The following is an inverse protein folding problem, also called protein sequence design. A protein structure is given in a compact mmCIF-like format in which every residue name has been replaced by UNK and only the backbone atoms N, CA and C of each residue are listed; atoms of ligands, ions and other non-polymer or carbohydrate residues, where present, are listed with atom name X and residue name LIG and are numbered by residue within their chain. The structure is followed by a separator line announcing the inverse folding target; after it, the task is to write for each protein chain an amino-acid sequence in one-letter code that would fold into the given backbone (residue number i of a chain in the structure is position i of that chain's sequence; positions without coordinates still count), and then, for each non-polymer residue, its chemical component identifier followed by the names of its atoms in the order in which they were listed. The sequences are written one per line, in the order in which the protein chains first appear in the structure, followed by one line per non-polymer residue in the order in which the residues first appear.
data_IF_566868469489
#
_entry.id   IF_566868469489
#
_cell.length_a   1.000
_cell.length_b   1.000
_cell.length_c   1.000
_cell.angle_alpha   90.00
_cell.angle_beta   90.00
_cell.angle_gamma   90.00
#
_symmetry.space_group_name_H-M   'P 1'
#
loop_
_entity.id
_entity.type
_entity.pdbx_description
1 polymer ?
#
# COMPACT_ATOMS: atom_id res chain seq x y z
N UNK A 1 25.61 31.46 0.02
CA UNK A 1 24.84 31.17 -1.17
C UNK A 1 23.67 30.90 -1.04
N UNK A 2 22.20 31.06 -1.91
CA UNK A 2 21.28 30.86 -1.27
C UNK A 2 20.61 29.52 -1.14
N UNK A 3 19.98 29.38 -0.16
CA UNK A 3 18.72 28.80 -0.26
C UNK A 3 17.50 28.32 -1.24
N UNK A 4 17.65 27.52 -1.77
CA UNK A 4 16.57 27.64 -2.66
C UNK A 4 15.25 27.36 -1.98
N UNK A 5 14.28 28.06 -1.38
CA UNK A 5 12.89 28.12 -1.09
C UNK A 5 12.27 27.58 -1.67
N UNK A 6 12.36 26.08 -2.63
CA UNK A 6 11.02 25.88 -3.33
C UNK A 6 10.02 25.85 -1.96
N UNK A 7 9.05 26.83 -2.16
CA UNK A 7 7.92 26.83 -1.47
C UNK A 7 7.01 25.94 -1.93
N UNK A 8 6.60 24.79 -1.82
CA UNK A 8 5.95 23.41 -2.30
C UNK A 8 5.08 23.48 -1.71
N UNK A 9 4.08 24.07 -2.24
CA UNK A 9 2.69 24.60 -2.20
C UNK A 9 1.87 23.40 -1.94
N UNK A 10 1.51 22.34 -0.66
CA UNK A 10 1.14 21.44 -0.77
C UNK A 10 -0.71 22.08 -0.40
N UNK A 11 -1.64 21.32 -1.32
CA UNK A 11 -2.96 21.83 -1.67
C UNK A 11 -4.00 21.22 -0.52
N UNK A 12 -4.78 21.59 0.09
CA UNK A 12 -5.61 21.17 1.13
C UNK A 12 -6.90 20.20 0.05
N UNK A 13 -6.82 18.99 0.65
CA UNK A 13 -8.51 18.65 -0.24
C UNK A 13 -9.34 17.56 0.58
N UNK A 14 -10.97 17.64 0.28
CA UNK A 14 -11.61 17.55 1.14
C UNK A 14 -12.21 16.34 0.04
N UNK A 15 -13.49 15.45 0.84
CA UNK A 15 -14.21 14.67 0.26
C UNK A 15 -15.32 15.29 -0.80
N UNK A 16 -15.25 16.35 -0.76
CA UNK A 16 -16.27 17.24 -1.58
C UNK A 16 -15.06 17.18 -3.03
N UNK A 17 -14.10 17.46 -2.80
CA UNK A 17 -13.25 17.80 -3.77
C UNK A 17 -12.73 16.31 -4.90
N UNK A 18 -13.26 15.46 -3.87
CA UNK A 18 -12.91 14.23 -4.92
C UNK A 18 -13.83 13.53 -4.98
N UNK A 19 -15.46 14.04 -4.98
CA UNK A 19 -16.75 13.91 -5.11
C UNK A 19 -17.21 14.64 -6.67
N UNK A 20 -15.85 16.09 -7.45
CA UNK A 20 -16.44 16.76 -8.11
C UNK A 20 -15.56 16.35 -8.85
N UNK A 21 -16.28 16.19 -10.39
CA UNK A 21 -15.35 15.81 -11.16
C UNK A 21 -14.53 16.27 -12.51
N UNK A 22 -14.80 17.64 -12.20
CA UNK A 22 -13.68 18.96 -12.58
C UNK A 22 -12.61 18.78 -11.71
N UNK A 23 -13.33 18.98 -10.71
CA UNK A 23 -11.49 18.80 -9.25
C UNK A 23 -10.66 17.86 -10.30
N UNK A 24 -11.53 16.46 -9.63
CA UNK A 24 -10.59 15.18 -9.88
C UNK A 24 -10.27 15.01 -10.84
N UNK A 25 -10.23 15.52 -12.06
CA UNK A 25 -9.84 15.60 -13.44
C UNK A 25 -8.72 16.11 -13.60
N UNK A 26 -9.07 17.67 -12.78
CA UNK A 26 -7.46 18.60 -12.69
C UNK A 26 -6.50 18.12 -12.15
N UNK A 27 -6.71 17.04 -11.24
CA UNK A 27 -5.98 16.67 -9.95
C UNK A 27 -4.97 15.60 -10.88
N UNK A 28 -5.57 14.57 -11.49
CA UNK A 28 -5.61 13.51 -12.34
C UNK A 28 -4.46 14.00 -13.29
N UNK A 29 -4.65 14.87 -14.14
CA UNK A 29 -3.60 15.63 -14.80
C UNK A 29 -2.61 16.71 -14.35
N UNK A 30 -2.55 16.94 -13.16
CA UNK A 30 -1.60 17.47 -12.60
C UNK A 30 -0.03 17.13 -12.41
N UNK A 31 0.96 17.39 -13.16
CA UNK A 31 2.19 16.80 -13.17
C UNK A 31 3.21 17.52 -12.90
N UNK A 32 2.70 18.24 -12.22
CA UNK A 32 3.62 19.21 -10.79
C UNK A 32 3.46 18.79 -9.60
N UNK A 33 2.36 18.54 -8.85
CA UNK A 33 1.92 18.39 -8.06
C UNK A 33 1.55 16.75 -8.00
N UNK A 34 1.93 15.87 -6.89
CA UNK A 34 1.32 14.42 -7.13
C UNK A 34 0.38 14.22 -5.44
N UNK A 35 1.15 15.56 -4.27
CA UNK A 35 0.83 14.97 -3.01
C UNK A 35 -0.22 16.08 -2.92
N UNK A 36 -0.98 15.78 -1.89
CA UNK A 36 -2.04 16.72 -1.20
C UNK A 36 -2.13 16.69 0.30
N UNK A 37 -2.71 17.62 0.79
CA UNK A 37 -3.09 17.49 2.01
C UNK A 37 -4.78 17.09 2.97
N UNK A 38 -5.14 16.51 3.85
CA UNK A 38 -5.77 16.39 4.63
C UNK A 38 -5.87 15.88 5.79
N UNK A 39 -7.11 16.80 6.89
CA UNK A 39 -7.31 16.63 8.14
C UNK A 39 -8.12 15.63 8.66
N UNK A 40 -9.12 15.33 7.57
CA UNK A 40 -10.26 14.11 7.45
C UNK A 40 -9.58 12.88 7.38
N UNK A 41 -9.18 11.96 8.50
CA UNK A 41 -9.43 10.73 8.93
C UNK A 41 -10.65 9.58 8.91
N UNK A 42 -11.89 10.34 8.46
CA UNK A 42 -12.62 9.69 8.20
C UNK A 42 -12.75 8.33 7.18
N UNK A 43 -13.00 7.08 7.86
CA UNK A 43 -13.27 5.81 7.22
C UNK A 43 -14.03 6.63 5.49
N UNK A 44 -14.59 7.09 5.25
CA UNK A 44 -15.51 7.24 4.15
C UNK A 44 -14.15 7.70 3.19
N UNK A 45 -13.89 8.99 3.37
CA UNK A 45 -12.94 9.97 2.75
C UNK A 45 -11.47 9.15 2.14
N UNK A 46 -11.44 8.34 3.38
CA UNK A 46 -9.91 6.96 3.23
C UNK A 46 -10.50 5.97 1.85
N UNK A 47 -11.75 5.36 1.98
CA UNK A 47 -12.24 4.42 0.87
C UNK A 47 -12.22 5.65 -0.33
N UNK A 48 -12.97 6.78 -0.17
CA UNK A 48 -12.92 7.51 -1.65
C UNK A 48 -11.75 7.35 -2.07
N UNK A 49 -10.47 8.30 -1.67
CA UNK A 49 -9.04 8.49 -1.86
C UNK A 49 -8.94 7.28 -2.68
N UNK A 50 -8.67 5.78 -1.65
CA UNK A 50 -8.02 4.59 -2.11
C UNK A 50 -9.02 4.43 -3.69
N UNK A 51 -10.64 4.21 -3.53
CA UNK A 51 -11.20 4.66 -4.78
C UNK A 51 -10.63 4.86 -6.12
N UNK A 52 -10.54 6.11 -5.62
CA UNK A 52 -10.30 7.68 -6.88
C UNK A 52 -8.55 7.17 -7.09
N UNK A 53 -7.78 5.99 -6.89
CA UNK A 53 -6.46 5.59 -6.89
C UNK A 53 -5.60 6.08 -6.54
N UNK A 54 -5.60 7.10 -5.50
CA UNK A 54 -4.80 7.77 -4.20
C UNK A 54 -3.88 6.41 -3.44
N UNK A 55 -3.11 6.80 -3.23
CA UNK A 55 -2.49 5.94 -1.87
C UNK A 55 -1.83 6.77 -1.14
N UNK A 56 -2.26 7.12 0.28
CA UNK A 56 -1.89 7.74 1.18
C UNK A 56 -0.83 7.40 1.86
N UNK A 57 -0.73 8.58 2.76
CA UNK A 57 0.91 8.52 3.30
C UNK A 57 0.60 9.76 4.94
N UNK A 58 0.69 9.62 5.48
CA UNK A 58 1.30 10.76 6.53
C UNK A 58 2.12 12.11 6.73
N UNK A 59 2.08 12.93 7.26
CA UNK A 59 2.88 13.89 7.45
C UNK A 59 2.51 15.01 9.05
N UNK A 60 3.70 15.67 9.56
CA UNK A 60 3.82 16.36 10.63
C UNK A 60 4.12 17.71 10.14
N UNK A 61 3.14 18.60 10.03
CA UNK A 61 3.56 20.13 9.61
C UNK A 61 2.92 21.07 10.69
N UNK A 62 3.88 21.57 11.99
CA UNK A 62 3.51 22.89 12.39
C UNK A 62 2.93 22.00 13.45
N UNK A 63 3.09 20.42 14.39
CA UNK A 63 2.35 20.26 15.13
C UNK A 63 0.84 19.93 14.75
N UNK A 64 0.31 20.00 13.95
CA UNK A 64 -0.81 19.13 13.16
C UNK A 64 -0.24 17.75 12.22
N UNK A 65 -1.25 16.99 12.82
CA UNK A 65 -0.91 15.26 11.87
C UNK A 65 -2.23 15.31 10.90
N UNK A 66 -1.52 15.29 9.46
CA UNK A 66 -1.94 15.32 8.44
C UNK A 66 -1.47 13.94 7.93
N UNK A 67 -3.49 13.71 7.00
CA UNK A 67 -3.22 12.35 5.83
C UNK A 67 -2.56 13.02 4.49
N UNK A 68 -1.79 12.56 3.81
CA UNK A 68 -1.27 12.73 2.92
C UNK A 68 -1.21 11.94 1.66
N UNK A 69 -2.42 12.28 1.17
CA UNK A 69 -3.31 11.25 -0.41
C UNK A 69 -2.02 11.82 -1.38
N UNK A 70 -1.53 10.64 -1.85
CA UNK A 70 -0.92 10.90 -3.58
C UNK A 70 -1.74 10.25 -4.56
N UNK A 71 -1.79 10.71 -5.96
CA UNK A 71 -1.80 10.42 -6.97
C UNK A 71 -0.86 10.70 -7.78
N UNK A 72 -0.10 9.17 -7.50
CA UNK A 72 1.54 8.94 -7.98
C UNK A 72 1.83 9.20 -9.70
N UNK A 73 2.81 9.58 -9.81
CA UNK A 73 3.07 10.10 -11.61
C UNK A 73 3.09 8.18 -11.74
N UNK A 74 3.58 7.50 -11.09
CA UNK A 74 3.68 5.97 -11.59
C UNK A 74 3.74 5.13 -10.78
N UNK A 75 3.48 4.15 -11.13
CA UNK A 75 2.79 2.90 -10.79
C UNK A 75 3.31 1.73 -10.80
N UNK A 76 3.90 0.75 -9.64
CA UNK A 76 4.30 -0.72 -10.07
C UNK A 76 3.40 -1.44 -9.44
N UNK A 77 3.02 -2.09 -11.14
CA UNK A 77 1.79 -3.14 -11.01
C UNK A 77 2.61 -4.48 -11.40
N UNK A 78 1.69 -5.79 -9.99
CA UNK A 78 1.90 -7.01 -10.48
C UNK A 78 1.10 -7.40 -11.12
N UNK A 79 1.16 -7.89 -12.55
CA UNK A 79 0.06 -9.02 -12.94
C UNK A 79 0.33 -10.35 -12.67
N UNK A 80 -0.15 -10.92 -12.20
CA UNK A 80 0.01 -12.08 -11.77
C UNK A 80 0.51 -13.41 -12.18
N UNK A 81 -0.06 -13.39 -13.63
CA UNK A 81 1.14 -14.20 -15.19
C UNK A 81 2.95 -13.46 -15.27
N UNK A 82 3.15 -12.14 -14.50
CA UNK A 82 4.53 -12.32 -14.58
C UNK A 82 5.13 -12.29 -12.99
N UNK A 83 4.47 -13.03 -12.54
CA UNK A 83 4.94 -13.25 -11.14
C UNK A 83 6.63 -14.10 -11.39
N UNK A 84 7.81 -13.47 -11.02
CA UNK A 84 8.68 -13.94 -10.46
C UNK A 84 9.25 -14.48 -9.39
N UNK A 85 9.75 -15.88 -9.27
CA UNK A 85 10.44 -16.60 -8.46
C UNK A 85 11.02 -16.54 -8.51
N UNK A 86 12.58 -16.21 -7.33
CA UNK A 86 13.45 -16.50 -7.71
C UNK A 86 14.11 -17.75 -7.52
N UNK A 87 15.50 -18.53 -7.39
CA UNK A 87 15.84 -19.83 -6.53
C UNK A 87 15.76 -19.96 -5.39
N UNK A 88 15.91 -18.70 -4.78
CA UNK A 88 16.34 -18.83 -3.21
C UNK A 88 14.99 -18.77 -3.04
N UNK A 89 13.96 -17.83 -3.16
CA UNK A 89 12.34 -18.55 -2.96
C UNK A 89 11.63 -19.67 -3.32
N UNK A 90 11.88 -20.41 -4.59
CA UNK A 90 11.86 -22.17 -4.67
C UNK A 90 12.49 -23.20 -3.67
N UNK A 91 13.77 -22.41 -3.03
CA UNK A 91 13.58 -23.62 -1.89
C UNK A 91 13.12 -23.04 -0.95
N UNK A 92 13.16 -22.12 -0.76
CA UNK A 92 11.90 -21.74 0.74
C UNK A 92 10.55 -22.31 0.69
N UNK A 93 9.82 -22.62 -0.58
CA UNK A 93 9.04 -22.66 -0.79
C UNK A 93 8.31 -24.31 -0.54
N UNK A 94 9.49 -24.85 -0.65
CA UNK A 94 9.59 -26.14 -0.22
C UNK A 94 9.85 -27.30 1.15
N UNK A 95 9.95 -26.08 1.80
CA UNK A 95 10.49 -25.77 3.78
C UNK A 95 8.47 -26.00 4.22
N UNK A 96 8.62 -26.79 5.24
CA UNK A 96 7.23 -26.65 6.46
C UNK A 96 8.03 -25.97 7.78
N UNK A 97 8.90 -25.14 7.70
CA UNK A 97 9.22 -24.68 9.09
C UNK A 97 8.60 -23.38 9.00
N UNK A 98 7.49 -23.08 7.95
CA UNK A 98 6.71 -21.23 8.19
C UNK A 98 5.06 -21.89 7.94
N UNK A 99 4.82 -20.52 8.58
CA UNK A 99 3.13 -20.47 8.20
C UNK A 99 2.48 -19.19 7.65
N UNK A 100 2.34 -19.40 6.53
CA UNK A 100 1.61 -18.37 5.76
C UNK A 100 0.15 -18.06 6.17
N UNK A 101 -0.14 -17.08 6.59
CA UNK A 101 -2.00 -16.42 6.78
C UNK A 101 -2.13 -15.78 6.43
N UNK A 102 -3.60 -15.14 6.11
CA UNK A 102 -3.97 -13.91 6.18
C UNK A 102 -5.00 -13.93 7.72
N UNK A 103 -3.68 -12.32 8.19
CA UNK A 103 -3.52 -12.55 9.42
C UNK A 103 -4.44 -11.19 9.86
N UNK A 104 -4.99 -10.98 11.74
CA UNK A 104 -6.16 -9.80 11.94
C UNK A 104 -5.18 -9.50 13.58
N UNK A 105 -3.76 -9.41 13.28
CA UNK A 105 -3.07 -9.47 14.72
C UNK A 105 -2.35 -7.85 14.11
N UNK A 106 -3.43 -6.68 14.14
CA UNK A 106 -2.68 -5.76 14.11
C UNK A 106 -1.64 -5.09 15.07
N UNK A 107 -1.70 -5.48 16.17
CA UNK A 107 -1.25 -5.05 17.20
C UNK A 107 0.55 -5.33 17.44
N UNK A 108 0.48 -6.71 16.72
CA UNK A 108 1.94 -7.18 16.68
C UNK A 108 2.60 -6.74 15.36
N UNK A 109 1.72 -6.49 14.58
CA UNK A 109 2.31 -6.24 13.41
C UNK A 109 2.96 -4.49 13.30
N UNK A 110 1.84 -3.34 14.13
CA UNK A 110 2.59 -2.27 13.91
C UNK A 110 4.01 -2.00 15.05
N UNK A 111 3.70 -2.88 16.20
CA UNK A 111 5.12 -3.02 16.90
C UNK A 111 6.19 -3.35 16.24
N UNK A 112 6.03 -4.30 15.21
CA UNK A 112 7.15 -4.71 14.37
C UNK A 112 7.77 -3.82 13.37
N UNK A 113 6.49 -3.48 12.72
CA UNK A 113 6.65 -2.04 11.50
C UNK A 113 7.75 -1.37 12.57
N UNK A 114 7.01 -0.31 13.31
CA UNK A 114 7.81 0.81 14.13
C UNK A 114 9.19 0.43 14.81
N UNK A 115 9.57 -0.69 14.44
CA UNK A 115 10.99 -1.61 15.22
C UNK A 115 11.70 -1.15 13.18
N UNK A 116 11.01 -1.48 12.69
CA UNK A 116 11.72 -1.73 11.39
C UNK A 116 11.72 -0.25 10.52
N UNK A 117 10.75 0.53 10.72
CA UNK A 117 10.77 1.56 9.71
C UNK A 117 11.72 2.63 10.69
N UNK A 118 12.43 3.59 10.50
CA UNK A 118 13.17 5.19 11.15
C UNK A 118 11.63 6.11 10.95
N UNK A 119 11.47 6.26 9.73
CA UNK A 119 10.93 7.14 9.66
C UNK A 119 9.14 6.63 8.74
N UNK A 120 8.70 5.94 9.78
CA UNK A 120 7.50 5.38 9.49
C UNK A 120 5.96 6.80 9.35
N UNK A 121 5.60 6.35 8.50
CA UNK A 121 4.37 7.35 8.17
C UNK A 121 3.35 6.65 8.41
N UNK A 122 2.87 5.74 8.93
CA UNK A 122 1.62 4.78 9.47
C UNK A 122 1.88 4.62 11.08
N UNK A 123 1.35 5.45 11.51
CA UNK A 123 1.07 6.44 13.10
C UNK A 123 0.09 7.15 13.65
N UNK A 124 0.02 6.94 14.29
CA UNK A 124 -1.01 8.18 15.13
C UNK A 124 -2.36 8.31 14.58
N UNK A 125 -3.07 8.98 14.50
CA UNK A 125 -4.61 8.99 13.59
C UNK A 125 -4.52 7.78 12.56
N UNK A 126 -3.10 8.08 12.00
CA UNK A 126 -3.46 6.88 10.60
C UNK A 126 -3.34 5.28 10.60
N UNK A 127 -2.70 4.89 12.18
CA UNK A 127 -3.08 3.79 12.89
C UNK A 127 -4.17 3.68 13.58
N UNK A 128 -5.20 4.33 14.22
CA UNK A 128 -6.06 4.36 14.34
C UNK A 128 -7.32 3.93 13.56
N UNK A 129 -6.82 4.94 12.26
CA UNK A 129 -7.85 4.81 11.05
C UNK A 129 -7.82 3.34 10.41
N UNK A 130 -6.48 2.58 10.59
CA UNK A 130 -6.57 1.22 9.69
C UNK A 130 -7.02 0.20 11.21
N UNK A 131 -7.23 0.24 11.94
CA UNK A 131 -7.85 -0.42 13.06
C UNK A 131 -9.37 -0.35 12.86
N UNK A 132 -9.72 1.02 12.45
CA UNK A 132 -11.55 1.08 12.28
C UNK A 132 -11.74 0.61 11.08
N UNK A 133 -10.85 0.57 10.24
CA UNK A 133 -11.02 0.21 8.90
C UNK A 133 -10.99 -1.01 8.58
N UNK A 134 -10.22 -1.79 9.46
CA UNK A 134 -9.74 -3.94 9.65
C UNK A 134 -11.34 -4.21 10.85
N UNK A 135 -11.69 -3.36 11.49
CA UNK A 135 -12.48 -3.81 12.43
C UNK A 135 -14.03 -3.65 11.64
N UNK A 136 -14.72 -2.67 11.14
CA UNK A 136 -15.71 -2.44 10.40
C UNK A 136 -15.95 -3.27 8.93
N UNK A 137 -17.38 -4.16 9.26
CA UNK A 137 -17.50 -4.54 7.36
C UNK A 137 -18.47 -3.60 7.07
N UNK A 138 -18.91 -4.56 5.67
CA UNK A 138 -19.17 -3.68 4.49
C UNK A 138 -18.98 -2.44 4.18
N UNK A 139 -17.60 -2.26 4.20
CA UNK A 139 -17.42 -0.94 3.39
C UNK A 139 -17.08 -0.60 1.63
N UNK A 140 -18.64 -1.36 1.45
CA UNK A 140 -18.68 -1.15 -0.22
C UNK A 140 -17.27 -1.55 -0.98
N UNK A 141 -16.73 -2.70 -0.39
CA UNK A 141 -16.00 -3.50 -1.60
C UNK A 141 -14.63 -3.41 -0.73
N UNK A 142 -14.41 -2.56 -0.29
CA UNK A 142 -13.22 -2.09 0.93
C UNK A 142 -12.65 -3.11 1.94
N UNK A 143 -11.63 -3.25 2.14
CA UNK A 143 -10.66 -4.48 3.34
C UNK A 143 -9.84 -4.13 3.38
N UNK A 144 -9.13 -4.22 4.41
CA UNK A 144 -7.75 -4.20 5.25
C UNK A 144 -7.47 -5.35 5.21
N UNK A 145 -6.90 -5.86 4.38
CA UNK A 145 -5.61 -7.14 4.74
C UNK A 145 -4.16 -7.20 4.81
N UNK A 146 -4.40 -8.31 5.63
CA UNK A 146 -2.80 -8.50 6.31
C UNK A 146 -2.08 -9.79 6.00
N UNK A 147 -0.77 -10.19 5.39
CA UNK A 147 -0.43 -11.26 4.75
C UNK A 147 1.00 -11.73 5.38
N UNK A 148 0.91 -12.55 6.51
CA UNK A 148 1.86 -12.84 7.46
C UNK A 148 2.65 -14.20 7.18
N UNK A 149 3.79 -14.19 7.82
CA UNK A 149 5.22 -15.86 7.77
C UNK A 149 5.50 -15.40 9.09
N UNK A 150 4.85 -16.83 9.54
CA UNK A 150 5.15 -17.49 10.64
C UNK A 150 6.67 -17.98 10.58
N UNK A 151 7.32 -17.81 11.87
CA UNK A 151 8.66 -19.43 11.89
C UNK A 151 8.15 -19.55 13.50
N UNK A 152 7.97 -20.75 14.26
CA UNK A 152 8.39 -21.34 15.42
C UNK A 152 7.48 -20.13 16.39
N UNK A 153 6.12 -19.72 16.03
CA UNK A 153 5.09 -18.46 16.64
C UNK A 153 6.04 -17.11 16.75
N UNK A 154 6.68 -16.51 16.10
CA UNK A 154 7.41 -15.95 15.86
C UNK A 154 6.97 -15.37 14.57
N UNK A 155 6.42 -13.73 14.11
CA UNK A 155 6.07 -13.04 13.67
C UNK A 155 7.50 -12.97 11.92
N UNK A 156 7.42 -12.95 11.55
CA UNK A 156 8.93 -12.55 10.61
C UNK A 156 8.86 -11.93 9.53
N UNK A 157 7.97 -12.16 8.83
CA UNK A 157 7.55 -10.63 7.56
C UNK A 157 5.98 -10.38 7.88
N UNK A 158 5.51 -9.63 7.75
CA UNK A 158 4.22 -9.52 7.07
C UNK A 158 3.77 -7.64 6.60
N UNK A 159 3.14 -7.65 6.35
CA UNK A 159 2.94 -6.40 5.16
C UNK A 159 1.50 -6.24 5.59
N UNK A 160 0.77 -5.27 5.16
CA UNK A 160 -0.79 -4.77 5.05
C UNK A 160 -1.04 -3.82 3.88
N UNK A 161 -2.20 -4.22 3.34
CA UNK A 161 -2.83 -3.49 2.52
C UNK A 161 -4.09 -3.39 2.24
N UNK A 162 -5.04 -2.98 1.78
CA UNK A 162 -6.30 -3.10 1.33
C UNK A 162 -6.66 -3.76 -0.26
N UNK A 163 -8.04 -3.85 0.10
CA UNK A 163 -8.24 -4.68 -1.12
C UNK A 163 -9.59 -3.46 -1.69
N UNK A 164 -9.73 -3.40 -3.15
CA UNK A 164 -10.84 -2.61 -3.48
C UNK A 164 -11.74 -3.30 -4.64
N UNK A 165 -12.62 -3.95 -4.70
CA UNK A 165 -13.37 -4.96 -5.24
C UNK A 165 -12.43 -6.44 -5.52
N UNK A 166 -11.70 -6.44 -6.53
CA UNK A 166 -10.45 -7.58 -7.04
C UNK A 166 -8.98 -6.96 -7.12
N UNK A 167 -9.00 -5.94 -6.48
CA UNK A 167 -7.58 -5.31 -6.76
C UNK A 167 -7.01 -5.02 -5.18
N UNK A 168 -5.66 -5.81 -4.94
CA UNK A 168 -4.73 -5.34 -3.78
C UNK A 168 -4.10 -4.24 -4.08
N UNK A 169 -3.89 -3.31 -3.17
CA UNK A 169 -2.98 -2.44 -2.80
C UNK A 169 -1.84 -2.39 -1.57
N UNK A 170 -0.63 -2.85 -1.73
CA UNK A 170 0.06 -3.04 -0.49
C UNK A 170 0.79 -1.15 0.02
N UNK A 171 -0.22 -1.38 1.10
CA UNK A 171 0.73 -0.01 1.99
C UNK A 171 2.21 -0.02 2.70
N UNK A 172 2.37 -1.12 3.41
CA UNK A 172 3.44 -1.69 4.03
C UNK A 172 3.78 -2.83 4.88
N UNK A 173 5.01 -2.84 4.88
CA UNK A 173 5.19 -4.10 5.90
C UNK A 173 6.74 -4.13 6.35
N UNK A 174 7.06 -4.64 6.80
CA UNK A 174 8.38 -5.51 7.23
C UNK A 174 8.82 -6.53 7.00
N UNK A 175 10.18 -7.04 7.71
CA UNK A 175 10.67 -8.30 7.23
C UNK A 175 11.84 -8.30 8.31
N UNK A 176 11.63 -9.72 9.03
CA UNK A 176 12.86 -10.21 9.84
C UNK A 176 14.88 -10.02 9.55
N UNK A 177 15.18 -8.53 9.76
CA UNK A 177 16.88 -8.78 9.33
C UNK A 177 17.42 -9.54 9.78
N UNK A 178 16.92 -10.88 10.64
CA UNK A 178 18.53 -11.79 10.97
C UNK A 178 19.07 -12.41 9.71
N UNK A 179 20.69 -13.44 9.73
CA UNK A 179 20.68 -13.57 8.47
C UNK A 179 20.05 -15.19 8.20
N UNK A 180 19.12 -15.62 9.11
CA UNK A 180 17.96 -17.22 9.18
C UNK A 180 16.78 -17.06 8.52
N UNK A 181 16.57 -15.45 8.34
CA UNK A 181 15.46 -15.11 7.80
C UNK A 181 15.56 -14.68 6.25
N UNK A 182 16.91 -14.52 5.86
CA UNK A 182 17.15 -14.14 4.30
C UNK A 182 16.57 -14.47 3.49
N UNK A 183 15.45 -13.43 2.61
CA UNK A 183 14.59 -13.80 1.49
C UNK A 183 13.16 -13.78 2.63
N UNK A 184 12.83 -14.41 3.68
CA UNK A 184 11.42 -13.98 3.50
C UNK A 184 10.45 -13.18 3.63
N UNK A 185 11.26 -11.82 3.37
CA UNK A 185 10.12 -10.71 2.68
C UNK A 185 10.00 -10.69 1.41
N UNK A 186 10.70 -11.70 0.70
CA UNK A 186 10.07 -12.18 -0.43
C UNK A 186 9.92 -13.05 -0.78
N UNK A 187 9.65 -14.29 0.30
CA UNK A 187 9.01 -15.70 0.29
C UNK A 187 7.62 -14.80 0.62
N UNK A 188 7.19 -14.00 1.47
CA UNK A 188 5.38 -13.60 1.98
C UNK A 188 5.09 -12.59 1.00
N UNK A 189 5.76 -12.36 -0.09
CA UNK A 189 5.32 -11.21 -1.19
C UNK A 189 4.58 -12.43 -2.30
N UNK A 190 6.05 -13.59 -2.40
CA UNK A 190 5.55 -14.63 -3.48
C UNK A 190 4.11 -15.43 -2.70
N UNK A 191 3.71 -15.75 -1.73
CA UNK A 191 2.90 -16.26 -1.21
C UNK A 191 1.66 -15.29 -1.11
N UNK A 192 1.83 -14.12 -1.28
CA UNK A 192 0.48 -12.81 -1.12
C UNK A 192 -0.08 -13.24 -3.06
N UNK A 193 1.25 -13.04 -3.99
CA UNK A 193 0.65 -13.25 -5.31
C UNK A 193 0.01 -14.35 -5.52
N UNK A 194 0.58 -15.86 -5.04
CA UNK A 194 -0.35 -16.96 -5.00
C UNK A 194 -1.20 -17.10 -4.71
N UNK A 195 -1.82 -16.01 -3.45
CA UNK A 195 -2.94 -16.52 -2.80
C UNK A 195 -3.98 -14.92 -3.43
N UNK A 196 -3.56 -13.85 -4.06
CA UNK A 196 -3.89 -12.89 -4.82
C UNK A 196 -4.75 -13.73 -5.85
N UNK A 197 -3.77 -14.37 -7.00
CA UNK A 197 -3.93 -15.09 -7.81
C UNK A 197 -5.14 -16.10 -7.86
N UNK A 198 -4.93 -17.18 -6.60
CA UNK A 198 -5.61 -18.09 -6.53
C UNK A 198 -7.30 -17.64 -6.39
N UNK A 199 -7.35 -16.19 -5.72
CA UNK A 199 -8.64 -15.84 -5.33
C UNK A 199 -9.54 -14.66 -6.20
N UNK A 200 -8.66 -14.63 -8.10
CA UNK A 200 -9.26 -13.88 -8.80
C UNK A 200 -9.16 -12.39 -8.50
N UNK A 201 -8.22 -11.93 -7.65
CA UNK A 201 -7.85 -10.50 -8.03
C UNK A 201 -7.33 -10.37 -9.40
N UNK A 202 -7.19 -9.15 -10.19
CA UNK A 202 -6.78 -8.88 -11.47
C UNK A 202 -5.46 -8.75 -11.37
N UNK A 203 -5.09 -7.92 -10.27
CA UNK A 203 -3.57 -7.69 -10.48
C UNK A 203 -3.25 -6.93 -8.98
N UNK A 204 -2.26 -6.88 -8.25
CA UNK A 204 -1.67 -6.19 -7.58
C UNK A 204 -0.60 -4.93 -7.70
N UNK A 205 -1.59 -3.73 -6.61
CA UNK A 205 -0.61 -2.39 -6.90
C UNK A 205 0.12 -2.42 -5.78
N UNK A 206 1.94 -1.73 -6.18
CA UNK A 206 2.81 -1.65 -5.45
C UNK A 206 3.67 -0.63 -5.10
N UNK A 207 2.55 0.33 -5.35
CA UNK A 207 2.43 1.62 -5.04
C UNK A 207 3.81 2.06 -6.36
N UNK A 208 4.51 3.02 -5.55
CA UNK A 208 6.04 3.63 -6.43
C UNK A 208 6.34 2.79 -6.98
N UNK A 209 7.38 2.81 -8.25
CA UNK A 209 8.20 2.15 -8.94
C UNK A 209 9.69 2.59 -7.91
N UNK A 210 10.03 2.87 -7.11
CA UNK A 210 11.63 3.32 -6.74
C UNK A 210 12.32 1.87 -6.47
N UNK A 211 11.40 1.10 -5.67
CA UNK A 211 11.91 -0.05 -5.05
C UNK A 211 12.18 -1.84 -6.21
N UNK A 212 13.83 -1.85 -6.11
CA UNK A 212 13.56 -2.66 -7.22
C UNK A 212 13.20 -3.79 -7.11
N UNK A 213 13.04 -4.59 -5.84
CA UNK A 213 12.72 -6.09 -5.67
C UNK A 213 10.83 -6.18 -6.11
N UNK A 214 10.30 -4.75 -6.24
CA UNK A 214 9.05 -4.67 -6.76
C UNK A 214 9.27 -5.15 -8.57
N UNK A 215 10.35 -4.94 -9.42
CA UNK A 215 10.43 -5.71 -10.65
C UNK A 215 11.35 -7.03 -10.31
N UNK A 216 12.00 -7.05 -9.55
CA UNK A 216 12.62 -8.08 -9.29
C UNK A 216 11.52 -9.51 -9.09
N UNK A 217 10.44 -9.15 -8.69
CA UNK A 217 9.16 -9.60 -8.59
C UNK A 217 8.03 -9.94 -9.95
N UNK A 218 8.40 -9.19 -10.38
CA UNK A 218 7.76 -9.22 -12.23
C UNK A 218 6.73 -7.88 -12.26
N UNK A 219 6.73 -6.90 -11.24
CA UNK A 219 5.95 -5.77 -11.47
C UNK A 219 6.40 -4.93 -12.65
N UNK A 220 5.34 -4.64 -13.48
CA UNK A 220 5.77 -3.36 -14.74
C UNK A 220 5.41 -2.08 -13.92
N UNK A 221 6.17 -1.07 -14.49
CA UNK A 221 6.00 0.14 -14.68
C UNK A 221 5.19 0.91 -15.41
N UNK A 222 3.58 1.17 -14.74
CA UNK A 222 2.39 2.18 -15.42
C UNK A 222 2.99 3.44 -15.33
N UNK A 223 2.60 4.69 -16.03
CA UNK A 223 2.11 5.97 -15.85
C UNK A 223 0.91 6.29 -15.03
N UNK A 224 0.63 7.42 -14.66
CA UNK A 224 -0.53 7.59 -13.70
C UNK A 224 -1.79 7.14 -14.69
N UNK A 225 -2.02 8.14 -16.03
CA UNK A 225 -2.72 7.98 -16.78
C UNK A 225 -3.11 6.39 -17.33
N UNK A 226 -2.48 5.64 -17.61
CA UNK A 226 -2.23 4.38 -18.03
C UNK A 226 -2.86 3.74 -16.55
N UNK A 227 -2.40 3.83 -15.79
CA UNK A 227 -2.88 3.30 -13.92
C UNK A 227 -4.32 3.36 -13.66
N UNK A 228 -4.68 4.91 -14.00
CA UNK A 228 -6.39 4.97 -13.74
C UNK A 228 -6.92 4.30 -15.00
N UNK A 229 -6.52 4.26 -15.83
CA UNK A 229 -7.64 3.69 -16.52
C UNK A 229 -7.88 2.65 -16.50
N UNK A 230 -6.56 1.65 -16.41
CA UNK A 230 -7.10 -0.27 -15.56
C UNK A 230 -7.64 -0.09 -14.13
N UNK A 231 -7.39 1.27 -13.35
CA UNK A 231 -7.87 0.93 -11.83
C UNK A 231 -9.44 1.08 -11.57
N UNK A 232 -9.86 2.42 -12.12
CA UNK A 232 -11.02 3.32 -12.47
C UNK A 232 -11.48 2.25 -12.95
N UNK A 233 -11.59 1.01 -14.36
CA UNK A 233 -12.35 0.00 -15.09
C UNK A 233 -12.43 -1.07 -13.84
N UNK A 234 -11.46 -1.07 -12.72
CA UNK A 234 -11.33 -2.65 -11.97
C UNK A 234 -11.74 -2.21 -11.02
N UNK A 235 -12.23 -1.00 -10.14
CA UNK A 235 -12.76 -0.47 -9.27
C UNK A 235 -14.11 -0.08 -9.20
N UNK A 236 -15.16 -0.34 -10.32
CA UNK A 236 -16.36 0.04 -10.69
C UNK A 236 -16.75 1.21 -9.95
N UNK A 237 -15.99 2.15 -10.51
CA UNK A 237 -16.02 3.93 -9.82
C UNK A 237 -17.00 4.28 -11.38
#
# INVERSE_FOLDING_TARGET
MGKFLIKKHLYEISKENIKDRETLLYLYENLKENYYLSDDFSLDFYILLAKAGFISTSIFIENKFYLLPEIQFEYAILDFKNLHISKKVNTLLKKDNYIFKIDNNLKEFFINLNIYHKDNWLINRYEELIYKLKEKKNLDNFEIMQFSIYNNNELIASEIGYRIASTYTSLTGFCNKDKKYNNFGKLQMTLTARYLEKNNFLFWNLGHPYMQYKFDLGATLYSRKDFLKRWLSSTNI
#
